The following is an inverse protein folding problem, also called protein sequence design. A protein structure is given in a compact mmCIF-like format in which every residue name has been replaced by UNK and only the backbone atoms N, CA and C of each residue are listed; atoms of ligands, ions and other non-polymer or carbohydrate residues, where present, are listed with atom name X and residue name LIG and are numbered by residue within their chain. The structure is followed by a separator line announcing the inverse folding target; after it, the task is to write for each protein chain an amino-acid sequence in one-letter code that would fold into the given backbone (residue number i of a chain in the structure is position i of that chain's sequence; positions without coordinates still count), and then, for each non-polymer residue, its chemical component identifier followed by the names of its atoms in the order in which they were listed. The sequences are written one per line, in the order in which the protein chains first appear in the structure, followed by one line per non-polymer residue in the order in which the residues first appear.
data_IF_443860492441
#
_entry.id   IF_443860492441
#
_cell.length_a   1.000
_cell.length_b   1.000
_cell.length_c   1.000
_cell.angle_alpha   90.00
_cell.angle_beta   90.00
_cell.angle_gamma   90.00
#
_symmetry.space_group_name_H-M   'P 1'
#
loop_
_entity.id
_entity.type
_entity.pdbx_description
1 polymer ?
#
# COMPACT_ATOMS: atom_id res chain seq x y z
N UNK A 1 8.71 10.64 13.41
CA UNK A 1 9.12 9.64 12.89
C UNK A 1 8.97 10.22 11.17
N UNK A 2 9.71 9.60 10.22
CA UNK A 2 9.38 10.18 8.95
C UNK A 2 7.56 10.07 8.60
N UNK A 3 7.13 8.59 9.03
CA UNK A 3 5.18 8.84 8.35
C UNK A 3 4.53 10.16 9.34
N UNK A 4 5.20 10.10 10.74
CA UNK A 4 3.91 10.94 11.23
C UNK A 4 4.73 12.20 10.61
N UNK A 5 5.74 12.96 10.34
CA UNK A 5 6.36 14.21 9.46
C UNK A 5 5.39 14.14 8.59
N UNK A 6 4.94 13.42 7.83
CA UNK A 6 4.69 13.03 6.25
C UNK A 6 3.50 13.52 6.17
N UNK A 7 2.47 12.74 7.36
CA UNK A 7 0.91 12.96 7.72
C UNK A 7 0.96 14.58 8.13
N UNK A 8 1.41 15.04 9.02
CA UNK A 8 1.20 16.31 9.88
C UNK A 8 1.18 17.27 8.01
N UNK A 9 2.28 17.19 7.33
CA UNK A 9 2.64 18.08 6.04
C UNK A 9 1.35 17.85 5.09
N UNK A 10 0.68 16.67 4.77
CA UNK A 10 -0.28 16.34 4.00
C UNK A 10 -1.65 16.94 4.47
N UNK A 11 -1.93 16.60 5.99
CA UNK A 11 -2.97 17.40 6.97
C UNK A 11 -2.76 18.57 7.01
N UNK A 12 -1.99 19.37 6.71
CA UNK A 12 -2.31 20.57 6.85
C UNK A 12 -3.25 21.35 6.18
N UNK A 13 -3.75 20.57 4.73
CA UNK A 13 -4.98 21.00 4.33
C UNK A 13 -6.48 20.76 4.84
N UNK A 14 -7.34 21.70 5.77
CA UNK A 14 -7.63 21.59 6.67
C UNK A 14 -9.89 20.62 6.66
N UNK A 15 -9.63 20.36 4.58
CA UNK A 15 -10.78 19.54 3.86
C UNK A 15 -10.19 18.33 3.99
N UNK A 16 -8.60 17.73 4.26
CA UNK A 16 -8.10 16.61 3.88
C UNK A 16 -8.77 15.66 5.06
N UNK A 17 -9.45 14.54 4.14
CA UNK A 17 -9.69 13.13 4.47
C UNK A 17 -8.61 12.10 5.40
N UNK A 18 -9.19 11.55 6.78
CA UNK A 18 -8.12 11.49 7.71
C UNK A 18 -7.37 10.26 6.90
N UNK A 19 -6.35 10.05 7.20
CA UNK A 19 -5.17 8.77 7.23
C UNK A 19 -5.49 8.39 8.20
N UNK A 20 -5.84 6.79 7.09
CA UNK A 20 -5.47 5.33 8.32
C UNK A 20 -4.90 4.05 7.85
N UNK A 21 -4.53 3.49 8.67
CA UNK A 21 -3.41 2.30 7.53
C UNK A 21 -2.52 1.35 8.98
N UNK A 22 -1.66 0.78 8.23
CA UNK A 22 -1.06 -0.24 9.06
C UNK A 22 0.26 -0.08 8.77
N UNK A 23 1.40 -0.01 9.46
CA UNK A 23 2.99 0.04 9.05
C UNK A 23 3.33 -1.13 9.94
N UNK A 24 4.19 -2.19 9.44
CA UNK A 24 4.22 -3.48 9.46
C UNK A 24 5.70 -3.11 9.39
N UNK A 25 6.61 -3.47 10.70
CA UNK A 25 7.96 -2.97 10.66
C UNK A 25 8.65 -4.70 10.78
N UNK A 26 9.94 -5.06 9.76
CA UNK A 26 10.63 -5.87 10.06
C UNK A 26 12.06 -5.06 10.19
N UNK A 27 13.04 -6.21 10.60
CA UNK A 27 14.07 -6.17 11.08
C UNK A 27 14.86 -5.38 9.49
N UNK A 28 14.14 -6.02 8.16
CA UNK A 28 15.18 -5.75 7.14
C UNK A 28 14.06 -5.34 5.91
N UNK A 29 12.91 -4.95 5.99
CA UNK A 29 11.84 -4.57 5.31
C UNK A 29 10.38 -4.04 5.75
N UNK A 30 9.91 -2.91 5.51
CA UNK A 30 8.54 -2.61 5.91
C UNK A 30 7.60 -2.51 4.69
N UNK A 31 6.15 -3.25 5.70
CA UNK A 31 5.11 -3.45 4.62
C UNK A 31 4.51 -2.09 5.00
N UNK A 32 3.38 -1.71 4.21
CA UNK A 32 2.69 -0.11 4.10
C UNK A 32 1.58 -0.51 3.72
N UNK A 33 -0.08 -0.49 4.63
CA UNK A 33 -0.75 0.20 3.83
C UNK A 33 -1.59 1.03 4.28
N UNK A 34 -2.40 1.70 3.39
CA UNK A 34 -2.89 3.31 3.57
C UNK A 34 -3.86 3.14 3.18
N UNK A 35 -4.99 3.84 3.97
CA UNK A 35 -6.30 4.25 3.67
C UNK A 35 -6.29 5.64 3.59
N UNK A 36 -6.51 6.08 2.43
CA UNK A 36 -7.38 7.69 2.22
C UNK A 36 -8.31 8.00 1.31
N UNK A 37 -8.21 8.91 0.72
CA UNK A 37 -8.82 9.86 -0.65
C UNK A 37 -7.94 9.02 -1.33
N UNK A 38 -8.23 9.17 -2.77
CA UNK A 38 -7.36 9.19 -3.98
C UNK A 38 -6.01 10.58 -3.98
N UNK A 39 -6.56 11.40 -3.90
CA UNK A 39 -5.60 12.85 -3.80
C UNK A 39 -4.32 12.66 -2.71
N UNK A 40 -4.77 12.27 -1.16
CA UNK A 40 -3.89 12.01 -0.43
C UNK A 40 -2.96 10.40 -0.65
N UNK A 41 -4.02 9.49 -1.35
CA UNK A 41 -2.81 8.65 -1.50
C UNK A 41 -1.57 8.63 -2.65
N UNK A 42 -1.98 9.55 -3.61
CA UNK A 42 -1.53 10.44 -4.56
C UNK A 42 -0.08 11.26 -4.18
N UNK A 43 -0.55 12.13 -3.07
CA UNK A 43 0.90 12.76 -2.06
C UNK A 43 1.55 11.85 -2.07
N UNK A 44 1.26 10.84 -1.28
CA UNK A 44 1.90 9.52 -0.60
C UNK A 44 2.84 9.07 -1.10
N UNK A 45 2.50 8.47 -2.56
CA UNK A 45 3.43 8.18 -3.49
C UNK A 45 4.50 9.06 -4.01
N UNK A 46 3.99 10.03 -4.19
CA UNK A 46 4.88 11.06 -4.96
C UNK A 46 5.70 11.66 -3.38
N UNK A 47 5.36 11.52 -2.67
CA UNK A 47 6.76 11.63 -1.70
C UNK A 47 7.65 10.44 -1.21
N UNK A 48 6.92 9.28 -1.38
CA UNK A 48 7.96 8.02 -1.60
C UNK A 48 8.79 7.80 -2.93
N UNK A 49 7.97 8.15 -3.95
CA UNK A 49 9.26 8.87 -5.32
C UNK A 49 10.41 9.61 -4.91
N UNK A 50 10.00 10.68 -4.41
CA UNK A 50 11.35 11.69 -4.67
C UNK A 50 12.04 11.27 -3.23
N UNK A 51 11.70 10.79 -2.23
CA UNK A 51 12.97 9.52 -1.46
C UNK A 51 13.65 8.31 -1.92
N UNK A 52 12.86 7.86 -2.89
CA UNK A 52 13.97 6.58 -3.49
C UNK A 52 14.52 7.26 -4.68
N UNK A 53 14.22 8.60 -4.74
CA UNK A 53 14.77 8.95 -6.23
C UNK A 53 16.33 9.69 -4.99
N UNK A 54 16.67 9.87 -4.23
CA UNK A 54 17.70 10.02 -2.96
C UNK A 54 18.87 9.13 -3.08
N UNK A 55 18.25 7.84 -3.69
CA UNK A 55 19.62 6.66 -4.43
C UNK A 55 19.80 6.25 -3.31
N UNK A 56 21.07 5.81 -3.11
CA UNK A 56 21.73 5.43 -1.71
C UNK A 56 21.71 6.16 -0.44
N UNK A 57 21.43 7.23 -0.12
CA UNK A 57 21.28 7.84 0.79
C UNK A 57 19.89 8.07 1.14
N UNK A 58 19.13 7.43 0.83
CA UNK A 58 17.18 7.77 0.84
C UNK A 58 17.59 6.26 1.88
N UNK A 59 16.09 6.79 3.29
CA UNK A 59 15.75 6.08 3.80
C UNK A 59 15.27 4.96 3.78
N UNK A 60 14.37 4.94 2.75
CA UNK A 60 13.64 3.94 2.06
C UNK A 60 14.78 3.60 1.02
N UNK A 61 14.57 1.93 0.43
CA UNK A 61 15.06 1.84 -0.63
C UNK A 61 13.83 0.39 -1.28
N UNK A 62 14.50 0.24 -2.93
CA UNK A 62 13.43 -0.68 -3.54
C UNK A 62 11.98 -0.72 -2.91
N UNK A 63 11.64 0.65 -2.78
CA UNK A 63 9.83 1.06 -2.88
C UNK A 63 9.18 0.21 -3.92
N UNK A 64 8.05 -0.55 -4.09
CA UNK A 64 6.88 -0.95 -4.63
C UNK A 64 5.61 -0.93 -4.05
N UNK A 65 5.23 -0.44 -4.72
CA UNK A 65 3.17 -0.45 -5.47
C UNK A 65 2.74 -1.43 -5.61
N UNK A 66 2.55 -2.33 -4.84
CA UNK A 66 2.12 -4.13 -4.88
C UNK A 66 0.64 -3.60 -5.12
N UNK A 67 -0.42 -2.88 -4.76
CA UNK A 67 -1.93 -2.70 -5.16
C UNK A 67 -1.99 -1.56 -4.70
N UNK A 68 -2.81 -0.62 -5.70
CA UNK A 68 -3.96 0.77 -5.47
C UNK A 68 -5.47 0.39 -5.76
N UNK A 69 -5.82 -0.14 -4.50
CA UNK A 69 -7.76 -0.16 -4.81
C UNK A 69 -8.61 0.80 -4.63
N UNK A 70 -9.17 1.11 -5.45
CA UNK A 70 -10.91 2.21 -5.14
C UNK A 70 -11.91 1.88 -4.74
N UNK A 71 -12.63 2.89 -4.51
CA UNK A 71 -14.12 2.37 -3.95
C UNK A 71 -14.48 1.56 -2.09
N UNK A 72 -13.46 1.81 -1.71
CA UNK A 72 -13.34 0.83 -0.50
C UNK A 72 -14.76 1.44 0.32
N UNK A 73 -15.80 0.35 0.71
CA UNK A 73 -16.87 1.33 1.12
C UNK A 73 -16.63 0.85 2.68
N UNK A 74 -16.01 0.43 3.20
CA UNK A 74 -15.41 0.99 5.05
C UNK A 74 -14.23 0.20 4.95
N UNK A 75 -13.31 1.36 5.73
CA UNK A 75 -11.66 1.57 6.37
C UNK A 75 -11.71 -0.10 6.87
N UNK A 76 -10.24 -0.85 6.71
CA UNK A 76 -9.66 -2.10 7.30
C UNK A 76 -9.54 -1.49 8.68
N UNK A 77 -8.47 -0.16 8.87
CA UNK A 77 -8.20 0.25 10.12
C UNK A 77 -8.80 1.40 10.04
N UNK A 78 -9.06 1.75 11.34
CA UNK A 78 -10.11 3.05 11.94
C UNK A 78 -8.98 4.23 11.54
N UNK A 79 -8.37 3.71 12.91
CA UNK A 79 -7.05 4.40 12.80
C UNK A 79 -5.42 4.20 12.30
N UNK A 80 -4.45 4.90 12.57
CA UNK A 80 -3.18 5.29 12.00
C UNK A 80 -2.53 3.61 12.68
N UNK A 81 -1.96 3.03 12.29
CA UNK A 81 -1.45 1.25 13.52
C UNK A 81 -0.01 1.20 13.03
N UNK A 82 1.20 1.41 13.76
CA UNK A 82 2.37 0.59 13.82
C UNK A 82 2.65 -0.82 14.20
N UNK A 83 3.32 -1.63 13.72
CA UNK A 83 3.31 -2.66 13.99
C UNK A 83 4.36 -3.42 14.07
N UNK A 84 5.18 -4.15 14.92
CA UNK A 84 6.31 -4.83 14.82
C UNK A 84 6.48 -6.50 14.57
N UNK A 85 6.85 -6.80 13.64
CA UNK A 85 7.17 -8.02 13.74
C UNK A 85 8.40 -8.75 14.34
N UNK A 86 8.02 -9.84 15.51
CA UNK A 86 9.08 -10.65 16.14
C UNK A 86 10.15 -10.59 15.36
N UNK A 87 11.56 -10.74 15.22
CA UNK A 87 12.36 -11.85 14.84
C UNK A 87 12.35 -13.26 14.38
N UNK A 88 12.03 -13.19 13.52
CA UNK A 88 11.68 -14.68 12.68
C UNK A 88 12.06 -15.85 13.29
N UNK A 89 11.45 -16.90 14.27
CA UNK A 89 12.15 -18.36 14.04
C UNK A 89 11.16 -18.95 12.71
N UNK A 90 12.14 -19.35 12.30
CA UNK A 90 12.13 -20.43 11.06
C UNK A 90 11.02 -21.29 11.38
N UNK A 91 10.24 -20.83 10.48
CA UNK A 91 8.68 -21.31 10.40
C UNK A 91 8.78 -22.79 9.25
N UNK A 92 8.02 -23.88 9.71
CA UNK A 92 8.29 -24.98 8.93
C UNK A 92 7.48 -24.75 7.64
N UNK A 93 7.84 -24.58 6.22
CA UNK A 93 7.48 -24.00 5.06
C UNK A 93 6.38 -25.19 5.17
N UNK A 94 4.99 -24.41 5.30
CA UNK A 94 3.56 -25.61 5.35
C UNK A 94 2.81 -25.46 3.80
N UNK A 95 2.88 -24.27 3.75
CA UNK A 95 2.39 -23.65 2.15
C UNK A 95 3.19 -24.18 1.04
N UNK A 96 2.34 -24.81 -0.20
CA UNK A 96 2.83 -24.97 -1.45
C UNK A 96 3.25 -23.19 -1.95
N UNK A 97 4.95 -23.68 -2.18
CA UNK A 97 5.33 -22.26 -2.43
C UNK A 97 3.98 -22.03 -4.00
N UNK A 98 3.76 -20.22 -3.68
CA UNK A 98 3.07 -19.83 -4.55
C UNK A 98 3.57 -19.87 -5.99
N UNK A 99 3.00 -19.94 -6.95
CA UNK A 99 3.13 -20.01 -8.85
C UNK A 99 3.66 -18.83 -9.27
N UNK A 100 2.47 -17.87 -8.63
CA UNK A 100 3.19 -16.22 -9.47
C UNK A 100 3.53 -15.01 -8.76
N UNK A 101 4.39 -13.90 -8.95
CA UNK A 101 3.92 -12.64 -8.12
C UNK A 101 2.67 -12.37 -7.66
N UNK A 102 1.45 -12.65 -8.55
CA UNK A 102 0.31 -12.26 -8.23
C UNK A 102 -0.54 -13.17 -7.22
N UNK A 103 -0.50 -14.65 -6.88
CA UNK A 103 -0.54 -15.01 -5.77
C UNK A 103 -0.38 -15.03 -4.23
N UNK A 104 1.46 -14.69 -4.51
CA UNK A 104 1.65 -13.52 -3.01
C UNK A 104 1.13 -13.02 -2.83
N UNK A 105 0.80 -11.86 -3.69
CA UNK A 105 0.49 -10.56 -3.26
C UNK A 105 -1.47 -11.20 -2.78
N UNK A 106 -2.03 -11.81 -3.35
CA UNK A 106 -3.30 -12.37 -3.06
C UNK A 106 -3.16 -13.02 -1.66
N UNK A 107 -2.07 -13.78 -1.25
CA UNK A 107 -1.90 -14.25 -0.06
C UNK A 107 -1.48 -13.01 0.97
N UNK A 108 -1.07 -11.73 0.74
CA UNK A 108 -0.72 -11.04 1.66
C UNK A 108 -1.73 -10.59 1.59
N UNK A 109 -2.68 -9.98 0.79
CA UNK A 109 -3.96 -9.55 1.17
C UNK A 109 -4.79 -9.92 1.99
N UNK A 110 -4.86 -11.07 1.77
CA UNK A 110 -5.85 -12.41 2.69
C UNK A 110 -5.51 -12.33 4.14
N UNK A 111 -4.02 -11.71 4.52
CA UNK A 111 -3.74 -11.90 5.60
C UNK A 111 -4.07 -10.30 6.59
N UNK A 112 -4.19 -9.21 5.88
CA UNK A 112 -4.29 -7.93 6.11
C UNK A 112 -5.69 -7.59 7.09
N UNK A 113 -6.72 -8.53 6.92
CA UNK A 113 -8.00 -8.74 7.77
C UNK A 113 -7.98 -8.63 9.18
N UNK A 114 -6.98 -10.10 9.08
CA UNK A 114 -6.49 -10.94 10.18
C UNK A 114 -5.58 -10.11 11.10
N UNK A 115 -4.48 -9.49 10.42
CA UNK A 115 -3.84 -8.69 11.15
C UNK A 115 -4.78 -7.38 11.95
N UNK A 116 -5.40 -6.91 11.16
CA UNK A 116 -6.16 -5.60 11.31
C UNK A 116 -7.18 -5.91 12.61
N UNK A 117 -7.88 -7.01 12.22
CA UNK A 117 -8.37 -7.36 13.98
C UNK A 117 -7.89 -7.91 14.45
N UNK A 118 -6.61 -8.04 15.12
CA UNK A 118 -5.86 -8.21 16.06
C UNK A 118 -5.40 -7.67 16.69
N UNK A 119 -5.06 -5.98 15.83
CA UNK A 119 -4.46 -5.07 16.40
C UNK A 119 -5.93 -4.62 17.01
N UNK A 120 -6.59 -4.42 16.79
CA UNK A 120 -8.03 -3.81 16.74
C UNK A 120 -8.33 -4.73 18.42
N UNK A 121 -8.32 -5.65 18.45
CA UNK A 121 -9.12 -6.21 19.92
C UNK A 121 -7.65 -6.34 20.40
N UNK A 122 -6.66 -5.91 20.84
CA UNK A 122 -5.94 -5.79 21.62
C UNK A 122 -5.90 -3.91 22.36
N UNK A 123 -6.35 -3.48 21.41
CA UNK A 123 -6.86 -2.08 22.30
C UNK A 123 -7.93 -1.81 23.02
N UNK A 124 -8.72 -2.71 22.82
CA UNK A 124 -9.92 -2.69 23.65
C UNK A 124 -9.66 -3.43 25.03
N UNK A 125 -8.40 -3.79 25.31
CA UNK A 125 -8.20 -4.68 26.51
C UNK A 125 -6.88 -3.61 27.40
N UNK A 126 -6.47 -2.48 26.36
CA UNK A 126 -5.37 -1.68 26.71
C UNK A 126 -6.04 -0.10 27.51
N UNK A 127 -6.46 0.39 28.18
CA UNK A 127 -6.18 1.75 28.87
C UNK A 127 -5.29 2.45 28.30
N UNK A 128 -4.08 2.39 28.13
CA UNK A 128 -3.05 2.91 27.75
C UNK A 128 -2.67 3.65 26.36
N UNK A 129 -2.93 5.09 26.47
CA UNK A 129 -2.97 5.93 25.62
C UNK A 129 -2.17 6.43 25.16
N UNK A 130 -0.66 5.27 24.70
CA UNK A 130 1.06 6.00 24.43
C UNK A 130 1.05 5.30 23.45
N UNK A 131 1.34 5.19 22.04
CA UNK A 131 2.42 4.85 20.96
C UNK A 131 2.71 3.51 21.30
N UNK A 132 2.15 2.24 21.63
CA UNK A 132 2.88 0.95 21.65
C UNK A 132 2.78 0.33 20.67
N UNK A 133 3.94 0.15 20.11
CA UNK A 133 4.70 -0.57 18.78
C UNK A 133 3.56 -2.35 19.29
N UNK A 134 2.38 -2.37 18.48
CA UNK A 134 1.66 -3.68 18.61
C UNK A 134 2.42 -5.15 17.95
N UNK A 135 2.80 -5.91 18.71
CA UNK A 135 3.45 -7.47 19.00
C UNK A 135 2.39 -8.36 18.45
N UNK A 136 2.63 -8.26 17.07
CA UNK A 136 1.42 -9.08 16.47
C UNK A 136 1.86 -11.10 16.19
N UNK A 137 1.01 -11.85 16.32
CA UNK A 137 1.13 -13.58 16.53
C UNK A 137 2.00 -13.68 14.79
N UNK A 138 3.60 -14.83 15.34
CA UNK A 138 3.64 -14.99 13.94
C UNK A 138 3.03 -15.76 12.79
N UNK A 139 2.10 -16.35 13.08
CA UNK A 139 1.20 -16.62 12.23
C UNK A 139 0.29 -16.14 11.06
N UNK A 140 0.19 -14.74 11.83
CA UNK A 140 -0.82 -13.51 10.95
C UNK A 140 -0.05 -12.78 10.15
N UNK A 141 1.33 -12.80 10.23
CA UNK A 141 2.30 -11.62 9.79
C UNK A 141 2.47 -12.11 8.38
N UNK A 142 2.97 -11.30 7.47
CA UNK A 142 3.65 -11.20 6.57
C UNK A 142 4.80 -11.60 6.40
N UNK A 143 5.77 -13.24 5.56
CA UNK A 143 6.83 -12.99 6.27
C UNK A 143 7.23 -12.26 5.59
N UNK A 144 8.87 -11.91 5.96
CA UNK A 144 9.99 -10.97 5.78
C UNK A 144 10.58 -11.50 4.32
N UNK A 145 11.11 -12.27 3.97
CA UNK A 145 10.94 -13.50 2.97
C UNK A 145 10.30 -12.95 1.52
N UNK A 146 8.85 -12.95 2.16
CA UNK A 146 7.67 -12.54 1.52
C UNK A 146 7.80 -10.64 0.66
N UNK A 147 8.05 -10.41 1.54
CA UNK A 147 8.10 -9.31 1.39
C UNK A 147 9.41 -8.55 0.60
N UNK A 148 10.46 -9.28 1.22
CA UNK A 148 12.13 -9.31 0.11
C UNK A 148 11.54 -9.67 -1.25
N UNK A 149 10.85 -11.01 -1.82
CA UNK A 149 10.53 -11.15 -2.59
C UNK A 149 9.80 -10.68 -3.29
N UNK A 150 8.81 -9.61 -3.08
CA UNK A 150 8.27 -8.51 -3.79
C UNK A 150 8.73 -7.42 -4.44
N UNK A 151 9.68 -7.09 -3.47
CA UNK A 151 10.62 -5.80 -3.17
C UNK A 151 11.34 -5.61 -4.73
N UNK A 152 11.80 -7.56 -4.95
CA UNK A 152 12.32 -7.46 -6.02
C UNK A 152 11.56 -7.92 -7.53
N UNK A 153 10.33 -8.27 -7.18
CA UNK A 153 9.41 -8.85 -8.29
C UNK A 153 9.63 -7.94 -9.62
N UNK A 154 9.84 -8.14 -11.12
CA UNK A 154 9.57 -6.82 -11.92
C UNK A 154 8.02 -6.42 -11.94
N UNK A 155 7.64 -7.62 -11.80
CA UNK A 155 5.58 -7.34 -11.59
C UNK A 155 5.16 -6.16 -11.46
N UNK A 156 6.13 -5.84 -9.97
CA UNK A 156 5.63 -5.07 -8.62
C UNK A 156 6.30 -3.64 -9.08
N UNK A 157 5.33 -2.04 -9.71
CA UNK A 157 5.61 -1.30 -10.21
C UNK A 157 6.50 -0.01 -8.72
N UNK A 158 7.07 0.47 -9.66
CA UNK A 158 7.68 1.40 -8.57
C UNK A 158 7.01 2.38 -8.34
N UNK A 159 7.04 3.11 -7.54
CA UNK A 159 5.93 4.92 -7.09
C UNK A 159 6.35 5.58 -8.31
N UNK A 160 7.84 6.08 -9.28
CA UNK A 160 7.71 6.88 -9.89
C UNK A 160 6.84 6.00 -11.24
N UNK A 161 7.10 4.84 -11.14
CA UNK A 161 6.15 3.92 -12.57
C UNK A 161 4.86 3.82 -12.33
N UNK A 162 4.56 3.93 -10.72
CA UNK A 162 2.88 3.99 -10.68
C UNK A 162 2.39 5.39 -10.83
N UNK A 163 2.90 6.66 -10.71
CA UNK A 163 2.98 8.15 -10.86
C UNK A 163 2.83 8.19 -12.19
N UNK A 164 3.92 7.66 -13.44
CA UNK A 164 3.55 7.96 -15.27
C UNK A 164 2.56 7.58 -15.26
N UNK A 165 2.51 5.91 -14.74
CA UNK A 165 1.00 5.16 -15.36
C UNK A 165 -0.47 6.13 -15.22
N UNK A 166 -0.53 6.49 -13.63
CA UNK A 166 -1.72 7.29 -13.03
C UNK A 166 -1.88 8.61 -13.72
N UNK A 167 -0.93 9.22 -13.77
CA UNK A 167 -0.69 10.45 -14.82
C UNK A 167 -0.24 10.64 -16.65
N UNK A 168 -0.60 9.51 -16.93
CA UNK A 168 -0.38 9.22 -18.62
C UNK A 168 -1.91 8.79 -18.82
N UNK A 169 -2.71 9.65 -19.31
CA UNK A 169 -3.98 9.36 -20.12
C UNK A 169 -3.59 7.86 -21.12
N UNK A 170 -3.56 6.96 -20.47
CA UNK A 170 -3.70 6.45 -22.06
C UNK A 170 -5.04 6.75 -22.65
N UNK A 171 -4.45 7.42 -24.30
CA UNK A 171 -5.26 7.60 -25.26
C UNK A 171 -6.20 6.56 -25.99
N UNK A 172 -6.89 6.00 -25.66
CA UNK A 172 -7.63 4.93 -26.03
C UNK A 172 -8.29 5.72 -27.26
N UNK A 173 -7.78 5.88 -28.48
CA UNK A 173 -9.19 6.22 -29.36
C UNK A 173 -9.90 5.54 -29.52
N UNK A 174 -11.38 5.79 -28.89
CA UNK A 174 -12.06 4.78 -29.10
C UNK A 174 -12.68 5.05 -30.18
N UNK A 175 -13.10 3.87 -31.27
CA UNK A 175 -13.42 3.00 -32.26
C UNK A 175 -14.82 4.62 -32.11
N UNK A 176 -15.40 4.75 -31.76
CA UNK A 176 -17.12 5.83 -32.03
C UNK A 176 -16.64 7.50 -32.09
N UNK A 177 -14.93 7.55 -31.72
CA UNK A 177 -14.29 9.10 -32.26
C UNK A 177 -13.65 8.98 -33.45
N UNK A 178 -13.78 7.83 -33.94
CA UNK A 178 -13.83 7.53 -36.01
C UNK A 178 -15.07 7.43 -36.54
N UNK A 179 -16.15 7.47 -36.18
CA UNK A 179 -17.69 7.15 -36.72
C UNK A 179 -18.67 8.94 -36.73
N UNK A 180 -17.83 9.72 -35.40
CA UNK A 180 -18.43 11.19 -35.28
C UNK A 180 -17.58 12.48 -36.23
N UNK A 181 -18.21 13.34 -36.66
CA UNK A 181 -19.71 13.48 -37.12
C UNK A 181 -20.00 12.12 -38.28
N UNK A 182 -21.46 12.03 -38.13
CA UNK A 182 -21.95 11.12 -39.18
C UNK A 182 -21.87 11.62 -40.49
N UNK A 183 -21.64 11.48 -41.35
CA UNK A 183 -21.51 11.71 -42.63
C UNK A 183 -22.81 12.37 -43.32
N UNK A 184 -22.86 13.77 -43.55
CA UNK A 184 -23.91 14.12 -43.95
C UNK A 184 -24.70 13.85 -45.31
N UNK A 185 -24.17 12.81 -45.82
CA UNK A 185 -24.78 12.25 -46.95
C UNK A 185 -25.62 11.10 -46.55
N UNK A 186 -26.14 10.92 -45.01
CA UNK A 186 -26.85 9.53 -44.41
C UNK A 186 -27.98 10.37 -44.02
N UNK A 187 -28.11 11.66 -44.19
CA UNK A 187 -29.46 12.28 -43.72
C UNK A 187 -30.28 12.92 -44.82
N UNK A 188 -30.05 12.15 -46.20
CA UNK A 188 -31.06 12.46 -47.30
C UNK A 188 -32.01 11.53 -47.35
#
# INVERSE_FOLDING_TARGET
GYYRELFENILEDPSGEDISGLLLLHPSCIFHLVESCSSTIHLIIQDLASLQSQGHSALLQDIKVLVVAHNIPTRLCPDWYAATAPAAVPQPRGSPPAESTAEVVAECLALLPQMAACIQSSEDDSEDMDESLHTLAPELLIPAETVAYLCHAEECSSPEDFLRMYLSPTQVVLDSETVWPVPSHLFA
#
